data_IF_502025901081
#
_entry.id   IF_502025901081
#
_cell.length_a   1.000
_cell.length_b   1.000
_cell.length_c   1.000
_cell.angle_alpha   90.00
_cell.angle_beta   90.00
_cell.angle_gamma   90.00
#
_symmetry.space_group_name_H-M   'P 1'
#
loop_
_entity.id
_entity.type
_entity.pdbx_description
1 polymer ?
#
# COMPACT_ATOMS: atom_id res chain seq x y z
N UNK A 1 -17.20 -0.46 23.95
CA UNK A 1 -17.41 0.99 25.14
C UNK A 1 -16.41 0.49 26.30
N UNK A 2 -15.87 1.98 26.65
CA UNK A 2 -14.99 1.81 27.73
C UNK A 2 -15.94 2.63 28.98
N UNK A 3 -16.18 1.49 30.30
CA UNK A 3 -16.66 1.54 31.50
C UNK A 3 -15.94 2.06 32.59
N UNK A 4 -16.23 3.22 33.12
CA UNK A 4 -16.22 4.23 34.32
C UNK A 4 -16.43 3.08 35.58
N UNK A 5 -15.62 2.01 35.68
CA UNK A 5 -16.23 1.19 37.38
C UNK A 5 -15.60 1.35 38.78
N UNK A 6 -14.81 2.69 38.67
CA UNK A 6 -14.40 3.19 39.58
C UNK A 6 -15.37 3.60 40.48
N UNK A 7 -14.93 5.10 41.58
CA UNK A 7 -16.03 5.57 42.64
C UNK A 7 -15.83 7.20 42.60
N UNK A 8 -15.03 7.41 41.40
CA UNK A 8 -14.34 8.69 40.84
C UNK A 8 -14.51 9.27 39.27
N UNK A 9 -14.94 10.06 38.53
CA UNK A 9 -14.35 10.56 37.65
C UNK A 9 -13.16 10.25 36.87
N UNK A 10 -13.13 9.87 35.71
CA UNK A 10 -11.68 9.80 35.03
C UNK A 10 -12.08 10.53 33.53
N UNK A 11 -10.71 11.38 33.44
CA UNK A 11 -10.27 12.09 32.60
C UNK A 11 -9.60 10.82 31.91
N UNK A 12 -10.31 10.60 30.34
CA UNK A 12 -9.30 10.19 29.42
C UNK A 12 -9.50 10.72 27.68
N UNK A 13 -8.48 10.33 27.63
CA UNK A 13 -7.50 10.45 26.01
C UNK A 13 -7.65 9.84 25.16
N UNK A 14 -8.59 10.17 24.14
CA UNK A 14 -9.00 8.79 23.12
C UNK A 14 -8.30 9.84 21.86
N UNK A 15 -7.41 8.67 20.92
CA UNK A 15 -7.55 8.66 19.66
C UNK A 15 -7.99 8.11 18.90
N UNK A 16 -8.64 7.97 17.82
CA UNK A 16 -9.34 6.77 17.30
C UNK A 16 -8.10 7.19 15.28
N UNK A 17 -8.42 5.97 14.80
CA UNK A 17 -7.69 5.99 13.70
C UNK A 17 -8.14 7.25 12.92
N UNK A 18 -7.24 7.68 11.73
CA UNK A 18 -7.40 8.95 10.74
C UNK A 18 -8.25 8.60 9.82
N UNK A 19 -9.16 9.84 9.24
CA UNK A 19 -10.64 9.00 7.99
C UNK A 19 -9.90 8.40 7.19
N UNK A 20 -8.80 8.98 6.31
CA UNK A 20 -7.95 8.67 5.90
C UNK A 20 -7.11 7.21 5.72
N UNK A 21 -7.55 6.30 7.04
CA UNK A 21 -6.25 5.34 6.90
C UNK A 21 -7.16 4.38 6.33
N UNK A 22 -7.29 3.31 5.79
CA UNK A 22 -7.46 2.07 5.12
C UNK A 22 -7.33 1.11 5.84
N UNK A 23 -7.81 0.14 6.35
CA UNK A 23 -7.50 -0.94 6.99
C UNK A 23 -7.79 -2.15 6.04
N UNK A 24 -6.98 -3.50 6.26
CA UNK A 24 -7.59 -4.64 6.27
C UNK A 24 -7.83 -5.45 7.70
N UNK A 25 -8.96 -5.76 8.28
CA UNK A 25 -9.32 -6.07 9.36
C UNK A 25 -8.60 -7.47 9.72
N UNK A 26 -8.60 -8.32 8.90
CA UNK A 26 -7.66 -9.69 8.56
C UNK A 26 -6.57 -9.47 9.37
N UNK A 27 -5.81 -8.77 9.27
CA UNK A 27 -4.67 -8.63 8.85
C UNK A 27 -4.37 -8.07 10.57
N UNK A 28 -4.84 -6.67 11.15
CA UNK A 28 -5.15 -5.51 11.55
C UNK A 28 -5.11 -6.47 13.17
N UNK A 29 -6.11 -7.55 13.35
CA UNK A 29 -6.69 -8.26 14.17
C UNK A 29 -5.89 -9.57 14.47
N UNK A 30 -5.58 -10.47 13.61
CA UNK A 30 -4.07 -11.41 13.72
C UNK A 30 -3.16 -10.40 15.23
N UNK A 31 -2.19 -9.44 14.43
CA UNK A 31 -1.36 -8.71 15.31
C UNK A 31 -1.60 -7.17 15.31
N UNK A 32 -2.34 -6.56 15.89
CA UNK A 32 -2.64 -5.43 16.38
C UNK A 32 -1.74 -4.20 16.50
N UNK A 33 -0.59 -4.39 17.41
CA UNK A 33 0.49 -4.33 17.93
C UNK A 33 1.25 -3.98 16.69
N UNK A 34 1.86 -5.20 16.43
CA UNK A 34 2.68 -4.75 14.89
C UNK A 34 2.06 -4.23 13.54
N UNK A 35 0.91 -4.56 13.32
CA UNK A 35 -0.02 -3.89 11.84
C UNK A 35 0.15 -2.47 12.12
N UNK A 36 -0.39 -1.80 13.15
CA UNK A 36 -0.44 -0.40 13.37
C UNK A 36 0.71 0.66 13.93
N UNK A 37 0.95 1.80 13.17
CA UNK A 37 1.47 2.76 13.77
C UNK A 37 1.56 4.11 14.59
N UNK A 38 1.64 4.26 15.69
CA UNK A 38 0.99 5.42 16.34
C UNK A 38 0.66 6.69 15.53
N UNK A 39 1.37 7.28 14.20
CA UNK A 39 1.61 7.96 13.41
C UNK A 39 0.11 7.78 12.48
N UNK A 40 -0.53 6.53 12.61
CA UNK A 40 -2.14 6.51 12.04
C UNK A 40 -3.39 7.08 12.78
N UNK A 41 -2.80 7.76 13.95
CA UNK A 41 -4.63 8.01 14.99
C UNK A 41 -3.89 9.49 14.89
N UNK A 42 -5.31 9.85 15.12
CA UNK A 42 -5.53 11.39 15.18
C UNK A 42 -4.93 12.43 16.18
N UNK A 43 -5.59 13.46 16.00
CA UNK A 43 -5.11 14.21 18.06
C UNK A 43 -6.13 13.63 19.26
N UNK A 44 -5.75 13.89 19.88
CA UNK A 44 -6.83 12.95 21.01
C UNK A 44 -8.05 13.89 21.59
N UNK A 45 -8.93 13.28 21.71
CA UNK A 45 -10.32 13.98 22.13
C UNK A 45 -10.32 13.53 23.48
N UNK A 46 -10.43 14.38 24.63
CA UNK A 46 -10.74 14.06 25.49
C UNK A 46 -12.08 14.29 26.36
N UNK A 47 -12.27 12.79 27.20
CA UNK A 47 -13.55 12.76 28.07
C UNK A 47 -13.81 12.46 29.29
N UNK A 48 -14.69 12.67 29.55
CA UNK A 48 -14.67 12.74 31.21
C UNK A 48 -15.91 11.86 31.24
N UNK A 49 -15.76 10.85 32.06
CA UNK A 49 -16.46 9.83 32.36
C UNK A 49 -16.91 9.37 34.04
N UNK A 50 -18.31 10.09 33.98
CA UNK A 50 -18.72 9.65 35.33
C UNK A 50 -18.40 8.68 36.19
N UNK A 51 -18.13 7.85 37.46
CA UNK A 51 -18.70 6.72 38.01
C UNK A 51 -19.79 6.18 37.54
N UNK A 52 -19.82 4.57 37.10
CA UNK A 52 -20.89 3.84 36.44
C UNK A 52 -21.69 3.86 35.15
N UNK A 53 -20.46 5.09 34.59
CA UNK A 53 -20.90 5.36 32.68
C UNK A 53 -20.02 4.32 32.13
N UNK A 54 -20.18 5.00 31.02
CA UNK A 54 -19.34 3.96 29.76
C UNK A 54 -19.52 5.14 28.38
N UNK A 55 -17.99 5.14 27.63
CA UNK A 55 -17.89 6.10 26.75
C UNK A 55 -18.29 5.05 25.93
N UNK A 56 -19.10 5.30 24.55
CA UNK A 56 -19.46 4.62 23.66
C UNK A 56 -18.18 5.33 22.32
N UNK A 57 -17.75 3.60 22.00
CA UNK A 57 -16.79 3.97 21.08
C UNK A 57 -17.28 3.28 19.79
N UNK A 58 -17.42 3.75 18.64
CA UNK A 58 -17.50 3.56 17.15
C UNK A 58 -17.36 1.99 16.75
N UNK A 59 -18.51 1.63 16.04
CA UNK A 59 -18.06 0.46 15.25
C UNK A 59 -18.24 -0.02 14.22
N UNK A 60 -18.19 1.22 13.55
CA UNK A 60 -18.17 1.16 11.67
C UNK A 60 -17.66 -0.23 11.09
N UNK A 61 -16.73 -1.19 11.60
CA UNK A 61 -16.37 -2.21 10.65
C UNK A 61 -15.40 -2.73 11.96
N UNK A 62 -14.40 -1.99 11.43
CA UNK A 62 -12.55 -2.34 11.83
C UNK A 62 -12.22 -1.00 12.53
N UNK A 63 -12.39 -0.85 13.67
CA UNK A 63 -12.01 0.07 14.54
C UNK A 63 -10.86 -0.21 15.74
N UNK A 64 -9.98 0.83 15.64
CA UNK A 64 -8.89 1.19 16.62
C UNK A 64 -9.10 2.11 17.13
N UNK A 65 -8.30 1.83 18.68
CA UNK A 65 -8.38 3.12 19.47
C UNK A 65 -7.26 3.61 20.05
N UNK A 66 -6.21 4.63 20.39
CA UNK A 66 -5.24 4.48 21.51
C UNK A 66 -5.96 5.52 22.34
N UNK A 67 -5.65 4.33 24.16
CA UNK A 67 -6.32 5.23 24.55
C UNK A 67 -5.35 5.58 25.97
N UNK A 68 -5.33 6.38 27.13
CA UNK A 68 -4.56 6.63 27.72
C UNK A 68 -5.43 7.65 28.92
N UNK A 69 -5.09 7.71 29.97
CA UNK A 69 -5.28 8.65 31.55
C UNK A 69 -4.35 8.59 32.40
N UNK A 70 -4.64 9.39 33.38
CA UNK A 70 -3.43 9.54 34.49
C UNK A 70 -3.50 8.66 35.07
N UNK A 71 -2.44 7.80 35.57
CA UNK A 71 -2.10 6.32 36.09
C UNK A 71 -2.61 5.32 34.92
N UNK A 72 -3.03 5.83 33.63
CA UNK A 72 -3.02 4.47 32.76
C UNK A 72 -2.55 4.28 31.79
N UNK A 73 -1.28 3.61 31.51
CA UNK A 73 -0.75 3.28 30.30
C UNK A 73 -1.33 3.72 28.91
N UNK A 74 -0.57 3.88 27.94
CA UNK A 74 -1.26 4.00 26.84
C UNK A 74 -1.27 2.59 25.98
N UNK A 75 -2.71 2.17 25.90
CA UNK A 75 -3.59 1.23 25.63
C UNK A 75 -4.19 1.51 24.02
N UNK A 76 -3.83 0.51 23.27
CA UNK A 76 -4.51 0.05 22.14
C UNK A 76 -5.80 -0.57 22.27
N UNK A 77 -6.88 -0.29 22.01
CA UNK A 77 -7.61 -1.58 21.67
C UNK A 77 -8.39 -1.31 20.01
N UNK A 78 -8.87 -3.03 19.61
CA UNK A 78 -8.75 -2.76 18.11
C UNK A 78 -9.80 -3.94 18.01
N UNK A 79 -10.89 -3.67 17.41
CA UNK A 79 -11.61 -4.88 17.32
C UNK A 79 -12.71 -4.78 15.87
N UNK A 80 -13.07 -5.98 15.57
CA UNK A 80 -14.12 -5.85 14.25
C UNK A 80 -15.81 -5.84 14.72
N UNK A 81 -16.45 -5.12 13.95
CA UNK A 81 -17.93 -5.43 14.27
C UNK A 81 -18.41 -6.73 14.05
N UNK A 82 -18.01 -7.72 13.88
CA UNK A 82 -17.96 -9.22 13.71
C UNK A 82 -18.34 -9.91 15.12
N UNK A 83 -16.77 -9.29 16.01
CA UNK A 83 -16.85 -9.48 17.41
C UNK A 83 -17.77 -8.87 18.42
N UNK A 84 -17.82 -7.96 18.31
CA UNK A 84 -18.53 -6.94 19.07
C UNK A 84 -19.64 -5.81 18.11
N UNK A 85 -20.84 -6.92 17.87
CA UNK A 85 -22.32 -6.32 17.36
C UNK A 85 -22.46 -4.63 17.82
N UNK A 86 -22.66 -3.61 17.44
CA UNK A 86 -23.15 -2.28 18.11
C UNK A 86 -24.46 -2.68 19.02
N UNK A 87 -25.26 -3.44 18.65
CA UNK A 87 -26.82 -4.10 18.90
C UNK A 87 -26.79 -4.10 20.70
N UNK A 88 -25.82 -4.36 21.50
CA UNK A 88 -25.22 -4.64 22.77
C UNK A 88 -24.64 -3.89 23.45
N UNK A 89 -25.10 -2.13 23.42
CA UNK A 89 -24.11 -1.29 23.78
C UNK A 89 -25.03 -0.28 25.38
N UNK A 90 -24.72 -0.94 26.29
CA UNK A 90 -25.33 -0.55 27.59
C UNK A 90 -24.56 0.76 28.17
N UNK A 91 -24.87 1.75 28.39
CA UNK A 91 -23.70 3.14 28.92
C UNK A 91 -24.09 3.13 30.81
N UNK A 92 -24.85 2.40 30.71
CA UNK A 92 -24.35 1.79 32.46
C UNK A 92 -23.41 1.24 32.52
N UNK A 93 -22.77 0.56 34.04
CA UNK A 93 -21.81 -0.06 33.75
C UNK A 93 -22.66 -1.37 35.18
N UNK A 94 -23.49 -0.98 35.81
CA UNK A 94 -24.84 -1.85 36.15
C UNK A 94 -24.46 -3.38 35.80
N UNK A 95 -23.72 -4.53 36.32
CA UNK A 95 -23.22 -5.78 35.73
C UNK A 95 -22.28 -5.71 34.61
N UNK A 96 -21.43 -5.40 34.83
CA UNK A 96 -20.00 -5.47 33.68
C UNK A 96 -19.77 -7.04 32.84
N UNK A 97 -20.68 -6.96 31.51
CA UNK A 97 -20.20 -7.94 30.96
C UNK A 97 -18.76 -7.85 30.02
N UNK A 98 -18.23 -8.99 30.78
CA UNK A 98 -16.62 -8.73 29.65
C UNK A 98 -16.74 -8.93 28.36
N UNK A 99 -17.61 -9.56 27.38
CA UNK A 99 -17.95 -9.82 26.07
C UNK A 99 -18.81 -8.09 25.49
N UNK A 100 -18.98 -7.49 26.02
CA UNK A 100 -19.81 -6.09 25.61
C UNK A 100 -19.22 -4.30 26.38
N UNK A 101 -18.03 -4.90 27.24
CA UNK A 101 -17.57 -3.30 28.08
C UNK A 101 -16.23 -3.83 28.42
N UNK A 102 -15.02 -3.34 27.84
CA UNK A 102 -13.45 -2.66 28.47
C UNK A 102 -13.69 -1.97 29.77
N UNK A 103 -13.68 -2.93 30.84
CA UNK A 103 -13.90 -2.06 32.10
C UNK A 103 -12.63 -1.17 32.48
N UNK A 104 -12.70 -0.43 32.76
CA UNK A 104 -11.62 0.59 33.82
C UNK A 104 -11.65 0.48 34.94
N UNK A 105 -10.98 0.01 35.74
CA UNK A 105 -10.40 -0.13 36.69
C UNK A 105 -9.70 0.57 37.48
N UNK A 106 -9.65 0.42 39.06
CA UNK A 106 -7.83 0.36 39.61
C UNK A 106 -7.48 -0.35 40.13
N UNK A 107 -6.29 -0.83 39.89
CA UNK A 107 -5.15 -1.90 40.53
C UNK A 107 -4.39 -0.82 41.43
N UNK A 108 -4.60 -0.80 42.71
CA UNK A 108 -3.68 -0.23 43.61
C UNK A 108 -4.15 1.35 43.84
N UNK A 109 -2.91 1.94 43.45
CA UNK A 109 -2.66 3.30 42.72
C UNK A 109 -3.13 3.43 41.19
N UNK A 110 -2.47 2.68 40.49
CA UNK A 110 -2.84 2.64 39.11
C UNK A 110 -4.23 2.35 38.19
N UNK A 111 -4.70 2.81 36.92
CA UNK A 111 -5.36 2.46 36.35
C UNK A 111 -5.08 1.68 35.14
N UNK A 112 -6.39 0.39 35.28
CA UNK A 112 -5.82 -0.42 34.10
C UNK A 112 -7.35 -0.80 33.44
N UNK A 113 -7.14 -1.43 31.99
CA UNK A 113 -8.26 -1.82 31.88
C UNK A 113 -8.36 -3.46 32.23
N UNK A 114 -9.22 -3.93 32.31
CA UNK A 114 -9.86 -5.50 32.68
C UNK A 114 -9.58 -5.81 31.48
N UNK A 115 -8.79 -7.26 31.58
CA UNK A 115 -8.57 -8.64 30.67
C UNK A 115 -9.43 -8.29 29.70
N UNK A 116 -9.57 -8.31 28.41
CA UNK A 116 -10.39 -8.28 27.49
C UNK A 116 -9.72 -8.42 25.96
N UNK A 117 -10.26 -9.92 24.92
CA UNK A 117 -9.86 -9.48 23.61
C UNK A 117 -9.45 -8.31 23.04
N UNK A 118 -9.90 -7.60 22.95
CA UNK A 118 -9.93 -5.74 22.62
C UNK A 118 -8.66 -5.04 22.84
N UNK A 119 -8.20 -5.20 23.82
CA UNK A 119 -6.63 -4.95 24.52
C UNK A 119 -5.56 -5.43 24.24
N UNK A 120 -5.14 -4.24 23.95
CA UNK A 120 -3.55 -4.83 23.01
C UNK A 120 -2.66 -4.12 23.80
N UNK A 121 -1.32 -4.44 24.13
CA UNK A 121 -0.01 -3.55 23.95
C UNK A 121 -0.57 -2.30 22.88
N UNK A 122 -0.11 -1.10 23.69
CA UNK A 122 -0.06 0.25 22.43
C UNK A 122 0.89 0.09 21.10
N UNK A 123 1.17 0.07 19.92
CA UNK A 123 2.30 0.08 19.36
C UNK A 123 3.45 1.03 19.98
N UNK A 124 4.35 0.19 19.34
CA UNK A 124 5.79 0.84 20.06
C UNK A 124 6.05 2.30 19.47
N UNK A 125 6.97 3.57 20.19
CA UNK A 125 6.72 4.93 19.59
C UNK A 125 8.02 4.72 18.56
N UNK A 126 9.01 3.65 18.48
CA UNK A 126 10.00 3.47 17.24
C UNK A 126 9.35 2.38 16.59
N UNK A 127 9.31 2.91 15.28
CA UNK A 127 8.86 1.80 14.30
C UNK A 127 10.29 0.98 14.08
N UNK A 128 10.31 -0.20 13.92
CA UNK A 128 11.79 -0.95 13.86
C UNK A 128 12.14 -0.56 12.30
N UNK A 129 13.72 0.00 11.76
CA UNK A 129 14.11 0.00 10.71
C UNK A 129 14.03 -1.12 10.00
N UNK A 130 13.49 -1.12 8.41
CA UNK A 130 13.78 -2.57 7.91
C UNK A 130 15.03 -2.73 8.04
N UNK A 131 15.03 -4.31 7.55
CA UNK A 131 16.43 -4.87 7.06
C UNK A 131 16.60 -4.64 5.44
N UNK A 132 18.04 -4.20 5.63
CA UNK A 132 18.19 -3.25 4.40
C UNK A 132 17.87 -3.93 2.90
N UNK A 133 17.36 -4.94 3.01
CA UNK A 133 17.59 -5.92 1.76
C UNK A 133 16.16 -5.80 1.51
N UNK A 134 15.09 -5.92 2.76
CA UNK A 134 13.67 -5.24 2.69
C UNK A 134 12.92 -4.13 2.90
N UNK A 135 13.93 -2.90 2.77
CA UNK A 135 13.60 -1.83 3.30
C UNK A 135 12.93 -1.06 2.39
N UNK A 136 12.27 -0.44 2.52
CA UNK A 136 11.74 1.18 1.88
C UNK A 136 12.50 1.65 0.55
N UNK A 137 11.72 1.61 -0.43
CA UNK A 137 12.87 1.87 -1.84
C UNK A 137 13.22 3.48 -1.59
N UNK A 138 14.14 3.61 -1.95
CA UNK A 138 14.71 4.87 -2.16
C UNK A 138 13.87 5.87 -2.66
N UNK A 139 13.60 7.22 -1.80
CA UNK A 139 12.65 8.29 -2.23
C UNK A 139 13.46 8.63 -3.78
N UNK A 140 12.38 8.38 -4.59
CA UNK A 140 12.29 8.54 -6.02
C UNK A 140 12.70 7.35 -6.80
N UNK A 141 12.89 5.89 -6.27
CA UNK A 141 12.92 4.86 -6.81
C UNK A 141 11.95 4.46 -7.54
N UNK A 142 10.85 5.37 -7.40
CA UNK A 142 9.56 4.42 -7.80
C UNK A 142 9.16 4.43 -9.53
N UNK A 143 8.36 4.34 -10.09
CA UNK A 143 7.78 4.54 -11.24
C UNK A 143 7.25 6.15 -11.49
N UNK A 144 7.54 7.22 -11.92
CA UNK A 144 6.47 8.21 -11.94
C UNK A 144 6.99 8.75 -13.43
N UNK A 145 5.56 9.63 -13.87
CA UNK A 145 5.92 10.26 -15.25
C UNK A 145 5.06 11.48 -15.57
N UNK A 146 5.82 12.49 -16.11
CA UNK A 146 4.81 13.49 -17.13
C UNK A 146 4.20 12.97 -17.97
N UNK A 147 2.87 13.70 -18.77
CA UNK A 147 2.14 13.74 -19.60
C UNK A 147 2.42 14.53 -20.65
N UNK A 148 3.50 13.88 -22.04
CA UNK A 148 3.74 14.75 -23.39
C UNK A 148 2.95 15.37 -23.29
N UNK A 149 2.67 16.42 -24.10
CA UNK A 149 2.07 16.80 -25.39
C UNK A 149 1.44 15.52 -26.02
N UNK A 150 0.30 15.03 -26.54
CA UNK A 150 -0.21 14.24 -27.37
C UNK A 150 0.68 13.74 -28.89
N UNK A 151 0.75 13.18 -29.42
CA UNK A 151 2.01 13.59 -30.66
C UNK A 151 3.28 12.33 -30.79
N UNK A 152 3.53 12.62 -32.18
CA UNK A 152 4.89 11.77 -32.54
C UNK A 152 5.50 13.23 -32.36
N UNK A 153 6.65 13.11 -32.32
CA UNK A 153 7.84 13.56 -32.37
C UNK A 153 9.55 13.11 -32.44
N UNK A 154 10.10 13.99 -32.70
CA UNK A 154 11.55 13.69 -32.91
C UNK A 154 12.28 13.91 -31.32
N UNK A 155 13.20 12.33 -31.25
CA UNK A 155 13.94 12.68 -29.53
C UNK A 155 15.37 13.39 -30.55
N UNK A 156 15.71 14.34 -29.23
CA UNK A 156 16.77 15.32 -29.64
C UNK A 156 17.46 15.45 -28.88
N UNK A 157 17.44 14.88 -27.03
CA UNK A 157 17.76 14.67 -26.26
C UNK A 157 17.36 13.41 -25.03
N UNK A 158 18.33 12.88 -24.69
CA UNK A 158 17.58 12.21 -23.04
C UNK A 158 18.57 12.29 -22.15
N UNK A 159 18.56 13.05 -21.17
CA UNK A 159 19.37 13.81 -19.52
C UNK A 159 18.56 12.68 -18.96
N UNK A 160 19.37 11.41 -18.30
CA UNK A 160 19.34 11.08 -16.65
C UNK A 160 20.16 11.49 -15.93
N UNK A 161 19.03 11.42 -14.74
CA UNK A 161 19.23 12.32 -13.31
C UNK A 161 19.71 11.00 -12.27
N UNK A 162 20.25 11.04 -10.98
CA UNK A 162 20.83 10.47 -9.78
C UNK A 162 19.68 9.55 -9.44
N UNK A 163 17.95 10.00 -9.42
CA UNK A 163 16.85 9.62 -9.07
C UNK A 163 16.08 8.65 -9.90
N UNK A 164 17.01 8.33 -10.92
CA UNK A 164 16.31 7.28 -11.87
C UNK A 164 15.06 7.80 -12.56
N UNK A 165 14.85 9.44 -12.83
CA UNK A 165 14.48 10.48 -13.87
C UNK A 165 15.04 10.53 -14.95
N UNK A 166 14.57 10.23 -15.99
CA UNK A 166 14.99 10.53 -17.41
C UNK A 166 13.93 11.63 -18.01
N UNK A 167 14.69 12.67 -18.66
CA UNK A 167 14.35 13.66 -18.92
C UNK A 167 14.52 13.48 -20.78
N UNK A 168 13.19 13.61 -21.39
CA UNK A 168 12.71 12.78 -22.79
C UNK A 168 12.72 14.57 -23.85
N UNK A 169 13.58 14.94 -24.55
CA UNK A 169 13.10 16.68 -24.73
C UNK A 169 13.09 15.97 -26.71
N UNK A 170 12.13 16.72 -27.12
CA UNK A 170 11.55 16.34 -28.32
C UNK A 170 12.19 17.68 -29.06
N UNK A 171 11.89 17.52 -30.86
CA UNK A 171 12.22 18.51 -31.72
C UNK A 171 11.68 20.01 -31.74
N UNK A 172 10.38 19.60 -31.14
CA UNK A 172 9.48 21.26 -30.88
C UNK A 172 10.15 21.61 -29.00
N UNK A 173 11.02 21.62 -28.46
CA UNK A 173 11.04 21.67 -27.02
C UNK A 173 10.28 21.42 -25.70
N UNK A 174 9.31 20.20 -26.83
CA UNK A 174 8.69 19.53 -25.66
C UNK A 174 9.68 18.94 -24.37
N UNK A 175 9.06 19.13 -23.47
CA UNK A 175 10.00 17.74 -22.69
C UNK A 175 8.93 16.97 -21.96
N UNK A 176 9.20 15.85 -21.80
CA UNK A 176 8.85 14.83 -20.59
C UNK A 176 9.81 13.97 -19.91
N UNK A 177 9.70 13.99 -18.58
CA UNK A 177 9.89 13.10 -17.55
C UNK A 177 9.77 11.57 -17.52
N UNK A 178 10.43 10.57 -17.19
CA UNK A 178 10.07 9.11 -17.75
C UNK A 178 10.77 8.84 -16.26
N UNK A 179 10.49 8.43 -14.69
CA UNK A 179 11.41 7.87 -13.83
C UNK A 179 11.12 6.09 -13.59
N UNK A 180 11.97 5.22 -14.46
CA UNK A 180 12.34 3.68 -14.66
C UNK A 180 13.75 3.48 -14.36
N UNK A 181 14.01 2.43 -14.24
CA UNK A 181 15.52 1.57 -14.41
C UNK A 181 16.15 1.94 -15.88
N UNK A 182 17.25 2.78 -15.66
CA UNK A 182 18.12 3.24 -16.56
C UNK A 182 17.89 2.09 -17.76
N UNK A 183 18.24 1.10 -17.48
CA UNK A 183 18.20 -0.32 -18.77
C UNK A 183 16.53 -0.16 -19.35
N UNK A 184 15.95 0.18 -19.09
CA UNK A 184 14.09 0.44 -19.21
C UNK A 184 14.10 1.60 -20.02
N UNK A 185 15.11 2.34 -20.53
CA UNK A 185 14.84 2.93 -21.53
C UNK A 185 15.88 2.94 -22.79
N UNK A 186 15.43 2.36 -23.61
CA UNK A 186 16.55 2.06 -24.95
C UNK A 186 16.36 3.14 -26.08
N UNK A 187 15.73 4.38 -25.66
CA UNK A 187 15.36 5.34 -26.95
C UNK A 187 17.03 6.09 -26.95
N UNK A 188 17.44 6.48 -28.37
CA UNK A 188 18.43 6.98 -28.65
C UNK A 188 17.85 8.44 -29.90
N UNK A 189 18.83 9.82 -29.52
CA UNK A 189 18.48 10.84 -30.52
C UNK A 189 18.25 10.58 -31.79
N UNK A 190 16.97 11.19 -32.17
CA UNK A 190 17.02 10.50 -33.85
C UNK A 190 15.90 10.33 -34.03
N UNK A 191 15.04 8.97 -33.15
CA UNK A 191 14.31 8.18 -32.65
C UNK A 191 12.90 9.18 -33.04
N UNK A 192 11.70 8.52 -33.80
CA UNK A 192 10.59 9.14 -33.48
C UNK A 192 9.76 8.59 -32.48
N UNK A 193 9.82 9.23 -31.38
CA UNK A 193 8.67 8.66 -30.33
C UNK A 193 6.90 9.01 -30.44
N UNK A 194 6.35 8.09 -30.18
CA UNK A 194 5.16 8.08 -30.01
C UNK A 194 4.57 8.01 -28.59
N UNK A 195 3.64 8.91 -28.18
CA UNK A 195 3.56 8.57 -26.93
C UNK A 195 2.11 8.18 -26.42
N UNK A 196 1.59 7.78 -25.75
CA UNK A 196 0.04 7.91 -25.45
C UNK A 196 0.15 7.22 -23.25
N UNK A 197 -1.02 7.92 -22.73
CA UNK A 197 -1.45 7.69 -21.86
C UNK A 197 -2.17 5.88 -21.68
N UNK A 198 -2.24 5.09 -20.69
CA UNK A 198 -2.10 3.79 -20.46
C UNK A 198 -3.35 4.07 -19.33
N UNK A 199 -4.61 3.47 -19.04
CA UNK A 199 -5.60 3.52 -17.89
C UNK A 199 -6.16 1.80 -17.91
N UNK A 200 -6.07 0.98 -17.05
CA UNK A 200 -6.50 0.26 -17.13
C UNK A 200 -7.48 -0.01 -16.03
N UNK A 201 -9.13 -0.04 -16.25
CA UNK A 201 -10.16 -0.22 -15.33
C UNK A 201 -10.99 -1.10 -15.33
N UNK A 202 -10.49 -2.23 -14.51
CA UNK A 202 -11.33 -3.39 -14.90
C UNK A 202 -10.57 -4.54 -15.41
N UNK A 203 -10.87 -5.85 -15.62
CA UNK A 203 -10.46 -7.31 -16.46
C UNK A 203 -9.86 -7.84 -15.08
N UNK A 204 -9.67 -8.89 -15.67
CA UNK A 204 -9.34 -10.55 -14.66
C UNK A 204 -7.58 -10.13 -14.82
N UNK A 205 -6.76 -10.91 -14.59
CA UNK A 205 -4.99 -10.70 -14.24
C UNK A 205 -5.47 -11.50 -13.24
N UNK A 206 -3.43 -12.61 -13.39
CA UNK A 206 -3.45 -14.18 -12.88
C UNK A 206 -3.33 -13.54 -11.46
N UNK A 207 -2.38 -12.02 -11.04
CA UNK A 207 -1.92 -11.36 -10.16
C UNK A 207 -2.79 -11.25 -9.16
N UNK A 208 -4.46 -10.96 -9.00
CA UNK A 208 -5.17 -10.49 -8.77
C UNK A 208 -6.17 -11.67 -8.08
N UNK A 209 -7.03 -11.07 -6.89
CA UNK A 209 -7.79 -12.55 -6.29
C UNK A 209 -8.94 -11.80 -7.08
N UNK A 210 -9.81 -13.39 -7.40
CA UNK A 210 -11.59 -13.33 -7.65
C UNK A 210 -12.46 -12.55 -8.20
N UNK A 211 -12.09 -11.90 -6.67
CA UNK A 211 -13.16 -10.26 -6.41
C UNK A 211 -12.51 -9.10 -6.69
N UNK A 212 -11.15 -9.08 -6.94
CA UNK A 212 -10.46 -7.80 -7.21
C UNK A 212 -10.53 -7.24 -8.41
N UNK A 213 -10.83 -6.25 -8.49
CA UNK A 213 -10.51 -5.39 -10.95
C UNK A 213 -9.26 -5.03 -10.49
N UNK A 214 -8.62 -5.05 -11.54
CA UNK A 214 -7.51 -4.65 -12.19
C UNK A 214 -7.63 -3.10 -11.94
N UNK A 215 -6.89 -2.06 -11.76
CA UNK A 215 -6.39 -0.66 -11.64
C UNK A 215 -5.31 -0.72 -11.83
N UNK A 216 -4.44 0.18 -12.77
CA UNK A 216 -3.29 0.86 -13.22
C UNK A 216 -3.39 1.73 -13.90
N UNK A 217 -2.59 2.57 -14.27
CA UNK A 217 -2.28 3.92 -14.93
C UNK A 217 -0.87 3.49 -15.46
N UNK A 218 -0.87 4.59 -17.16
CA UNK A 218 1.01 4.46 -17.36
C UNK A 218 0.95 5.00 -18.33
N UNK A 219 2.21 4.86 -19.18
CA UNK A 219 2.89 5.22 -20.47
C UNK A 219 3.35 4.31 -21.36
N UNK A 220 2.91 4.65 -22.66
CA UNK A 220 3.37 3.74 -23.65
C UNK A 220 3.92 4.40 -24.77
N UNK A 221 5.38 4.62 -24.61
CA UNK A 221 6.61 5.22 -25.52
C UNK A 221 6.98 4.57 -26.72
N UNK A 222 6.67 4.62 -27.96
CA UNK A 222 6.98 3.77 -29.10
C UNK A 222 7.84 4.59 -29.80
N UNK A 223 9.27 3.58 -30.61
CA UNK A 223 9.81 4.24 -31.27
C UNK A 223 9.75 3.07 -32.49
N UNK A 224 10.53 3.51 -33.85
CA UNK A 224 10.57 2.47 -34.87
C UNK A 224 11.53 1.23 -34.46
N UNK A 225 12.39 1.53 -33.42
CA UNK A 225 13.12 0.19 -32.65
C UNK A 225 12.75 -0.20 -31.81
N UNK A 226 11.92 0.38 -30.70
CA UNK A 226 11.47 -0.11 -29.16
C UNK A 226 9.82 0.04 -29.06
N UNK A 227 9.81 -0.28 -28.17
CA UNK A 227 8.35 0.09 -26.89
C UNK A 227 8.81 -0.22 -25.53
N UNK A 228 7.97 0.49 -25.12
CA UNK A 228 8.41 0.63 -23.44
C UNK A 228 6.98 1.23 -23.29
N UNK A 229 6.68 0.20 -22.29
CA UNK A 229 5.24 0.10 -21.17
C UNK A 229 5.63 0.09 -20.01
N UNK A 230 5.25 1.49 -19.39
CA UNK A 230 5.26 1.73 -17.83
C UNK A 230 3.92 1.72 -17.31
N UNK A 231 3.84 1.09 -15.80
CA UNK A 231 2.53 0.93 -15.02
C UNK A 231 2.75 1.07 -13.88
N UNK A 232 1.53 1.85 -13.04
CA UNK A 232 1.61 1.54 -11.99
C UNK A 232 0.33 1.59 -11.22
N UNK A 233 -0.05 0.50 -10.62
CA UNK A 233 -1.37 -0.15 -10.35
C UNK A 233 -1.31 -1.45 -9.29
N UNK A 234 -2.56 -2.34 -9.64
CA UNK A 234 -1.99 -3.30 -9.14
C UNK A 234 -2.22 -4.76 -9.77
N UNK A 235 -1.03 -4.25 -11.25
CA UNK A 235 -0.99 -5.49 -11.88
C UNK A 235 0.35 -5.23 -13.02
N UNK A 236 0.61 -6.10 -13.38
CA UNK A 236 1.87 -6.23 -14.59
C UNK A 236 1.84 -5.72 -15.66
N UNK A 237 2.76 -4.77 -15.83
CA UNK A 237 2.92 -4.34 -17.51
C UNK A 237 2.91 -5.55 -18.30
N UNK A 238 1.62 -5.21 -19.73
CA UNK A 238 1.51 -6.63 -20.49
C UNK A 238 1.10 -5.96 -21.88
N UNK A 239 2.33 -6.52 -22.78
CA UNK A 239 1.61 -5.78 -24.41
C UNK A 239 0.18 -5.93 -24.74
N UNK A 240 -0.70 -6.05 -24.40
CA UNK A 240 -2.29 -7.23 -24.35
C UNK A 240 -3.01 -5.92 -24.24
N UNK A 241 -2.40 -4.90 -23.12
CA UNK A 241 -2.78 -3.64 -22.96
C UNK A 241 -2.83 -2.24 -23.55
N UNK A 242 -1.89 -2.53 -24.52
CA UNK A 242 -1.63 -1.69 -25.52
C UNK A 242 -2.05 -2.43 -26.74
N UNK A 243 -2.87 -2.79 -27.09
CA UNK A 243 -3.78 -4.42 -28.34
C UNK A 243 -1.85 -4.81 -29.02
N UNK A 244 -0.92 -4.79 -28.50
CA UNK A 244 0.37 -5.11 -29.42
C UNK A 244 0.83 -6.57 -29.54
N UNK A 245 0.74 -7.43 -30.71
CA UNK A 245 1.03 -8.87 -30.89
C UNK A 245 2.56 -9.23 -30.47
N UNK A 246 3.11 -10.23 -30.63
CA UNK A 246 2.58 -11.73 -30.14
C UNK A 246 2.52 -10.76 -28.43
N UNK A 247 1.06 -11.05 -28.08
CA UNK A 247 1.23 -11.15 -26.57
C UNK A 247 0.69 -12.71 -25.85
N UNK A 248 2.40 -12.64 -26.20
CA UNK A 248 2.69 -14.24 -25.40
C UNK A 248 2.45 -14.01 -23.91
N UNK A 249 1.46 -14.12 -22.76
CA UNK A 249 1.15 -14.00 -21.87
C UNK A 249 1.60 -14.40 -21.05
N UNK A 250 1.68 -14.15 -19.45
CA UNK A 250 2.19 -15.00 -18.23
C UNK A 250 1.53 -14.76 -17.44
N UNK A 251 1.42 -15.92 -16.26
CA UNK A 251 0.82 -15.62 -15.66
C UNK A 251 1.55 -15.58 -14.17
N UNK A 252 1.25 -14.78 -13.55
CA UNK A 252 2.28 -13.95 -12.34
C UNK A 252 1.32 -14.65 -10.66
N UNK A 253 2.39 -15.26 -10.01
CA UNK A 253 1.58 -15.03 -8.85
C UNK A 253 2.88 -14.00 -7.77
N UNK A 254 1.94 -13.42 -6.54
CA UNK A 254 2.22 -12.35 -5.85
C UNK A 254 2.24 -13.35 -4.10
N UNK A 255 4.07 -13.57 -4.31
CA UNK A 255 3.93 -13.84 -2.42
C UNK A 255 4.63 -13.02 -1.47
N UNK A 256 4.51 -12.80 0.01
CA UNK A 256 5.56 -12.25 0.76
C UNK A 256 6.80 -12.70 0.56
N UNK A 257 7.89 -11.65 -0.02
CA UNK A 257 9.16 -11.64 0.10
C UNK A 257 9.99 -12.72 1.21
N UNK A 258 10.62 -13.32 0.62
CA UNK A 258 11.13 -14.66 2.14
C UNK A 258 12.41 -14.05 2.81
N UNK A 259 12.18 -14.08 4.04
CA UNK A 259 12.90 -13.33 5.18
C UNK A 259 12.96 -11.83 5.00
N UNK A 260 11.12 -11.58 4.70
CA UNK A 260 11.24 -9.75 4.50
C UNK A 260 9.94 -9.92 5.96
N UNK A 261 9.80 -9.36 6.62
CA UNK A 261 8.94 -8.80 7.83
C UNK A 261 8.11 -7.49 7.19
N UNK A 262 6.79 -7.81 7.64
CA UNK A 262 6.25 -6.58 7.27
C UNK A 262 6.82 -5.03 7.66
N UNK A 263 7.32 -3.98 7.96
CA UNK A 263 7.34 -2.60 8.28
C UNK A 263 6.57 -1.31 8.18
N UNK A 264 6.71 -0.25 8.51
CA UNK A 264 5.80 0.41 8.56
C UNK A 264 6.85 1.67 7.54
N UNK A 265 6.27 2.44 6.95
CA UNK A 265 6.63 3.54 5.66
C UNK A 265 6.93 5.18 7.25
N UNK A 266 7.21 6.06 5.81
CA UNK A 266 7.54 7.69 6.86
C UNK A 266 6.02 7.64 6.67
N UNK A 267 5.16 7.58 6.60
CA UNK A 267 3.78 7.60 6.62
C UNK A 267 2.73 6.93 7.75
N UNK A 268 3.86 5.71 8.45
CA UNK A 268 2.50 4.91 9.08
C UNK A 268 2.23 3.78 9.02
N UNK A 269 2.23 3.43 7.32
CA UNK A 269 1.68 2.54 6.64
C UNK A 269 2.32 1.28 6.59
N UNK A 270 1.22 -0.13 7.11
CA UNK A 270 2.19 -1.23 6.86
C UNK A 270 2.58 -1.31 5.49
N UNK A 271 3.41 -1.83 4.96
CA UNK A 271 4.32 -1.95 3.92
C UNK A 271 5.08 -3.47 4.06
N UNK A 272 3.98 -4.70 3.24
CA UNK A 272 4.79 -5.99 2.87
C UNK A 272 5.45 -5.96 1.65
N UNK A 273 6.65 -6.28 1.40
CA UNK A 273 7.49 -6.51 0.37
C UNK A 273 6.94 -7.77 -0.32
N UNK A 274 6.37 -7.96 -1.69
CA UNK A 274 6.05 -8.87 -2.09
C UNK A 274 7.10 -9.58 -3.74
N UNK A 275 7.47 -10.64 -3.65
CA UNK A 275 8.13 -11.40 -5.07
C UNK A 275 6.70 -11.25 -6.02
N UNK A 276 7.18 -11.37 -7.11
CA UNK A 276 6.69 -12.01 -8.54
C UNK A 276 7.01 -13.14 -8.84
N UNK A 277 6.13 -14.38 -8.77
CA UNK A 277 6.95 -15.46 -9.41
C UNK A 277 5.56 -15.70 -11.32
N UNK A 278 6.77 -15.25 -11.88
CA UNK A 278 6.39 -15.56 -13.38
C UNK A 278 6.03 -17.43 -14.46
N UNK A 279 5.09 -17.80 -14.69
CA UNK A 279 4.93 -18.50 -15.28
C UNK A 279 4.18 -18.62 -16.60
N UNK A 280 4.27 -19.67 -17.66
CA UNK A 280 2.78 -19.61 -18.40
C UNK A 280 4.29 -19.48 -20.01
N UNK A 281 3.40 -19.50 -21.11
CA UNK A 281 4.43 -19.47 -22.76
C UNK A 281 5.09 -18.56 -22.56
N UNK A 282 5.00 -17.11 -22.12
CA UNK A 282 5.53 -16.24 -22.18
C UNK A 282 6.75 -16.23 -21.29
N UNK A 283 7.05 -17.09 -20.53
CA UNK A 283 7.96 -17.52 -19.69
C UNK A 283 9.05 -18.37 -19.78
N UNK A 284 10.49 -18.67 -19.65
CA UNK A 284 11.08 -20.04 -19.96
C UNK A 284 11.28 -20.27 -18.71
N UNK A 285 10.25 -21.10 -18.26
CA UNK A 285 9.96 -22.09 -16.97
C UNK A 285 9.58 -20.99 -15.29
N UNK A 286 9.70 -21.01 -14.40
CA UNK A 286 9.51 -20.20 -13.74
C UNK A 286 10.57 -19.31 -13.29
N UNK A 287 10.14 -17.91 -13.16
CA UNK A 287 11.36 -17.02 -12.79
C UNK A 287 10.76 -16.27 -12.14
N UNK A 288 11.19 -15.92 -10.53
CA UNK A 288 11.10 -15.03 -9.28
C UNK A 288 11.75 -13.68 -9.94
N UNK A 289 10.35 -12.77 -9.48
CA UNK A 289 11.13 -10.89 -9.73
C UNK A 289 11.01 -10.75 -8.52
N UNK A 290 11.98 -10.36 -7.66
CA UNK A 290 12.42 -8.87 -6.99
C UNK A 290 12.29 -7.85 -7.41
N UNK A 291 12.12 -6.63 -6.61
CA UNK A 291 11.98 -6.02 -6.91
C UNK A 291 13.15 -4.70 -7.02
N UNK A 292 13.22 -4.38 -7.96
CA UNK A 292 14.35 -3.96 -8.91
C UNK A 292 15.21 -5.09 -9.87
N UNK A 293 14.56 -6.20 -10.03
CA UNK A 293 15.04 -7.01 -10.45
C UNK A 293 14.27 -7.01 -12.40
N UNK A 294 14.59 -7.75 -13.29
CA UNK A 294 14.18 -7.90 -14.58
C UNK A 294 14.18 -9.49 -15.03
N UNK A 295 13.59 -9.93 -16.14
CA UNK A 295 13.69 -11.24 -16.48
C UNK A 295 13.12 -10.62 -18.04
N UNK A 296 13.80 -11.43 -18.66
CA UNK A 296 13.35 -11.58 -20.41
C UNK A 296 12.73 -12.73 -20.52
N UNK A 297 11.34 -12.28 -21.30
CA UNK A 297 10.13 -12.65 -21.85
C UNK A 297 10.64 -13.67 -23.19
N UNK A 298 10.07 -14.55 -23.01
CA UNK A 298 10.14 -15.94 -24.52
C UNK A 298 9.92 -15.14 -25.32
N UNK A 299 10.17 -15.87 -26.57
CA UNK A 299 9.39 -15.65 -28.03
C UNK A 299 9.77 -14.26 -28.57
N UNK A 300 10.61 -13.06 -27.55
CA UNK A 300 10.72 -12.10 -28.40
C UNK A 300 9.74 -10.58 -27.51
N UNK A 301 9.23 -11.37 -26.44
CA UNK A 301 7.70 -10.27 -26.01
C UNK A 301 8.71 -9.40 -25.32
N UNK A 302 10.33 -9.80 -25.15
CA UNK A 302 11.36 -8.35 -24.92
C UNK A 302 11.08 -8.43 -22.94
N UNK A 303 11.69 -7.68 -22.37
CA UNK A 303 11.77 -7.81 -20.41
C UNK A 303 11.23 -7.05 -19.64
N UNK A 304 10.69 -7.83 -18.47
CA UNK A 304 9.82 -7.40 -17.88
C UNK A 304 10.44 -6.81 -16.58
N UNK A 305 10.54 -5.17 -15.83
CA UNK A 305 11.51 -4.92 -15.04
C UNK A 305 10.36 -4.95 -14.02
N UNK A 306 10.68 -5.64 -12.92
CA UNK A 306 10.03 -5.07 -11.49
C UNK A 306 10.82 -4.04 -11.00
N UNK A 307 9.71 -2.83 -10.67
CA UNK A 307 10.43 -1.57 -9.83
C UNK A 307 9.68 -1.50 -8.47
N UNK A 308 8.90 -2.51 -7.83
CA UNK A 308 7.85 -1.98 -6.99
C UNK A 308 6.74 -3.14 -6.53
N UNK A 309 6.76 -4.04 -5.73
CA UNK A 309 5.78 -5.33 -5.18
C UNK A 309 5.51 -4.99 -3.92
N UNK A 310 4.76 -3.98 -3.71
CA UNK A 310 4.21 -4.19 -2.05
C UNK A 310 2.56 -4.46 -1.85
N UNK A 311 2.35 -5.12 -0.69
CA UNK A 311 1.49 -5.24 0.06
C UNK A 311 0.87 -3.94 1.11
N UNK A 312 -0.18 -3.42 1.10
CA UNK A 312 -0.34 -2.27 2.21
C UNK A 312 -1.56 -2.48 2.82
N UNK A 313 -1.59 -3.45 3.57
CA UNK A 313 -2.94 -3.76 4.36
C UNK A 313 -3.58 -3.05 5.13
N UNK A 314 -2.57 -1.94 5.95
CA UNK A 314 -2.81 -0.81 6.98
C UNK A 314 -2.31 0.49 5.91
N UNK A 315 -3.01 1.51 5.72
CA UNK A 315 -2.56 2.64 5.00
C UNK A 315 -3.24 3.96 4.72
N UNK A 316 -2.44 4.84 4.68
CA UNK A 316 -2.62 6.28 4.70
C UNK A 316 -3.07 6.90 3.67
N UNK A 317 -4.82 6.99 3.18
CA UNK A 317 -4.76 7.32 1.69
C UNK A 317 -4.16 9.00 1.62
N UNK A 318 -4.16 9.77 2.38
CA UNK A 318 -3.67 11.44 2.69
C UNK A 318 -1.96 10.98 1.88
N UNK A 319 -1.38 10.28 2.34
CA UNK A 319 0.03 9.72 1.77
C UNK A 319 0.32 9.43 0.74
N UNK A 320 -0.73 8.97 -0.25
CA UNK A 320 -0.83 8.46 -1.42
C UNK A 320 -1.46 9.69 -2.67
N UNK A 321 -0.32 9.93 -4.01
CA UNK A 321 -1.18 10.26 -4.37
C UNK A 321 -2.13 9.99 -5.40
N UNK A 322 -2.12 8.57 -5.86
CA UNK A 322 -2.89 7.54 -6.49
C UNK A 322 -4.25 7.41 -5.23
N UNK A 323 -5.70 7.47 -6.28
CA UNK A 323 -6.32 6.27 -5.63
C UNK A 323 -6.20 4.98 -5.12
N UNK A 324 -5.59 4.66 -4.44
CA UNK A 324 -5.75 3.34 -3.64
C UNK A 324 -6.77 3.15 -2.54
N UNK A 325 -7.30 2.57 -3.37
CA UNK A 325 -9.39 1.55 -3.01
C UNK A 325 -8.42 0.25 -2.77
N UNK A 326 -6.78 0.17 -3.52
CA UNK A 326 -6.24 -1.72 -2.97
C UNK A 326 -5.50 -2.04 -2.33
N UNK A 327 -5.05 -2.79 -1.25
CA UNK A 327 -4.24 -2.88 -0.63
C UNK A 327 -2.45 -3.38 -1.24
N UNK A 328 -2.81 -3.37 -3.04
CA UNK A 328 -1.39 -3.77 -3.44
C UNK A 328 -0.77 -2.54 -4.62
N UNK A 329 0.71 -2.80 -4.47
CA UNK A 329 0.80 -1.64 -5.07
C UNK A 329 2.26 -2.21 -6.27
N UNK A 330 1.80 -2.30 -7.20
CA UNK A 330 2.77 -2.82 -8.61
C UNK A 330 3.17 -1.57 -9.65
N UNK A 331 4.21 -1.54 -9.83
CA UNK A 331 5.40 -0.98 -10.51
C UNK A 331 5.95 -1.87 -11.65
N UNK A 332 5.65 -1.59 -12.91
CA UNK A 332 6.37 -2.60 -13.55
C UNK A 332 6.89 -1.87 -15.10
N UNK A 333 7.95 -1.86 -15.61
CA UNK A 333 8.38 -1.11 -16.90
C UNK A 333 8.02 -3.05 -17.70
N UNK A 334 7.89 -3.20 -18.98
CA UNK A 334 7.88 -3.89 -20.22
C UNK A 334 8.91 -3.07 -21.43
N UNK A 335 9.72 -3.68 -21.60
CA UNK A 335 10.57 -3.44 -22.70
C UNK A 335 10.88 -4.50 -24.12
N UNK A 336 10.62 -3.96 -25.17
CA UNK A 336 10.66 -4.53 -26.23
C UNK A 336 10.88 -4.26 -27.82
N UNK A 337 11.82 -4.80 -28.79
CA UNK A 337 11.77 -4.30 -29.96
C UNK A 337 10.58 -3.89 -30.38
N UNK A 338 10.38 -3.20 -30.91
CA UNK A 338 9.21 -2.35 -32.04
C UNK A 338 8.46 -3.27 -32.76
N UNK A 339 7.20 -3.54 -33.10
CA UNK A 339 6.47 -4.81 -33.49
C UNK A 339 6.79 -4.69 -34.96
N UNK A 340 6.89 -5.58 -36.15
CA UNK A 340 7.07 -5.41 -37.24
C UNK A 340 6.02 -4.69 -37.91
N UNK A 341 6.37 -3.94 -38.77
CA UNK A 341 5.10 -3.47 -39.43
C UNK A 341 4.15 -3.85 -40.16
#
# INVERSE_FOLDING_TARGET
>A
MIGNTTGSELLIRVRRLRESVRVDCGVVLDDPTSALSRDLFANAETWLIAPGRALPLGNAGCDAYLIDADGLPLTLLAWSAAEFPEQLLVTSTENPQPDRMIALQRAGARLELAEHPAVFPAPPLETPSPVSACGAYAAGSGLDWTLPVPGAGVLTGVTSSPDGCHALTLERGDTFFLCAPAEAIPFSEGDVLRVSSVAIDGGRYPELPRDQLAFARGIHVESATHAVLALRGNVLARWSMVGRPPAADFSADLSPLPGCDAFHDACGSLVAPLEASLLGEGVSGVVSLRPGESAELAEGAGALFLVRADDMPVRDAECFTVPIDQPRLLESVLVAAAAAP
#
